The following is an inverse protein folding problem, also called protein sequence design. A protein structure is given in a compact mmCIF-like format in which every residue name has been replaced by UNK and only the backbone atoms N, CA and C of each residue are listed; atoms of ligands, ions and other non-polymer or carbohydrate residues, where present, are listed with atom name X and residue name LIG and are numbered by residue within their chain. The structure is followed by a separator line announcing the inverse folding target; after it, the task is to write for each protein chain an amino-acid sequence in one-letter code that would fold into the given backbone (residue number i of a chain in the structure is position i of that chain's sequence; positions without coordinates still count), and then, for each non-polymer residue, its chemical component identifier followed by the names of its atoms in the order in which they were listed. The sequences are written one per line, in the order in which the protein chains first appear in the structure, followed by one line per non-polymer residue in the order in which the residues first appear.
data_IF_210994901190
#
_entry.id   IF_210994901190
#
_cell.length_a   1.000
_cell.length_b   1.000
_cell.length_c   1.000
_cell.angle_alpha   90.00
_cell.angle_beta   90.00
_cell.angle_gamma   90.00
#
_symmetry.space_group_name_H-M   'P 1'
#
loop_
_entity.id
_entity.type
_entity.pdbx_description
1 polymer ?
#
# COMPACT_ATOMS: atom_id res chain seq x y z
N UNK A 1 -25.63 -36.22 -21.39
CA UNK A 1 -24.79 -35.93 -19.82
C UNK A 1 -25.72 -35.14 -19.27
N UNK A 2 -25.63 -34.79 -17.85
CA UNK A 2 -27.15 -33.90 -17.09
C UNK A 2 -26.13 -32.92 -16.73
N UNK A 3 -26.86 -32.27 -16.30
CA UNK A 3 -26.66 -30.94 -16.08
C UNK A 3 -27.10 -31.11 -14.25
N UNK A 4 -25.62 -30.22 -13.44
CA UNK A 4 -25.34 -30.16 -11.86
C UNK A 4 -25.79 -29.00 -11.56
N UNK A 5 -26.69 -28.59 -11.08
CA UNK A 5 -27.37 -27.62 -9.94
C UNK A 5 -26.82 -26.74 -9.22
N UNK A 6 -25.76 -25.60 -10.13
CA UNK A 6 -25.30 -24.52 -9.44
C UNK A 6 -26.01 -23.46 -8.27
N UNK A 7 -27.18 -24.14 -8.00
CA UNK A 7 -28.23 -23.36 -7.20
C UNK A 7 -27.46 -23.42 -5.49
N UNK A 8 -27.27 -24.38 -5.17
CA UNK A 8 -26.71 -24.79 -3.49
C UNK A 8 -25.98 -24.18 -2.82
N UNK A 9 -24.93 -23.40 -3.24
CA UNK A 9 -23.57 -22.87 -2.92
C UNK A 9 -23.92 -21.56 -2.95
N UNK A 10 -24.83 -20.86 -3.54
CA UNK A 10 -25.04 -19.58 -3.21
C UNK A 10 -26.27 -19.51 -2.06
N UNK A 11 -26.98 -20.05 -1.77
CA UNK A 11 -27.65 -20.53 -0.55
C UNK A 11 -27.49 -19.80 0.66
N UNK A 12 -26.43 -20.98 1.17
CA UNK A 12 -26.03 -21.00 2.08
C UNK A 12 -24.42 -19.55 2.59
N UNK A 13 -24.24 -18.95 1.22
CA UNK A 13 -23.79 -17.68 1.16
C UNK A 13 -24.38 -16.23 1.74
N UNK A 14 -25.34 -16.45 1.40
CA UNK A 14 -26.74 -15.51 1.64
C UNK A 14 -27.26 -15.86 2.92
N UNK A 15 -27.51 -16.83 3.39
CA UNK A 15 -28.09 -17.51 5.05
C UNK A 15 -27.08 -16.76 5.41
N UNK A 16 -25.34 -17.15 5.04
CA UNK A 16 -24.17 -16.23 6.22
C UNK A 16 -24.77 -14.25 6.53
N UNK A 17 -24.19 -14.25 5.35
CA UNK A 17 -24.11 -12.85 5.13
C UNK A 17 -25.47 -12.10 5.94
N UNK A 18 -26.74 -12.45 5.81
CA UNK A 18 -27.83 -12.14 6.45
C UNK A 18 -28.08 -12.50 8.20
N UNK A 19 -27.23 -13.30 8.66
CA UNK A 19 -26.95 -13.89 9.99
C UNK A 19 -26.21 -12.63 10.54
N UNK A 20 -25.37 -12.43 9.48
CA UNK A 20 -24.29 -11.37 10.04
C UNK A 20 -24.21 -10.25 10.22
N UNK A 21 -25.53 -9.74 9.26
CA UNK A 21 -26.53 -8.39 9.22
C UNK A 21 -27.29 -8.44 10.31
N UNK A 22 -28.34 -9.39 10.68
CA UNK A 22 -28.89 -9.56 11.63
C UNK A 22 -28.07 -9.21 12.79
N UNK A 23 -27.04 -9.79 13.31
CA UNK A 23 -25.91 -9.44 14.68
C UNK A 23 -25.75 -8.37 14.24
N UNK A 24 -25.24 -7.39 13.51
CA UNK A 24 -24.60 -6.04 13.67
C UNK A 24 -26.15 -4.92 13.63
N UNK A 25 -27.39 -5.41 13.05
CA UNK A 25 -28.29 -4.53 13.52
C UNK A 25 -28.62 -4.43 14.74
N UNK A 26 -28.79 -6.11 15.19
CA UNK A 26 -28.81 -6.48 17.11
C UNK A 26 -27.70 -5.56 17.23
N UNK A 27 -26.49 -5.50 17.32
CA UNK A 27 -25.54 -4.46 17.87
C UNK A 27 -26.04 -3.10 17.77
N UNK A 28 -26.27 -2.67 16.78
CA UNK A 28 -26.62 -1.50 16.48
C UNK A 28 -27.91 -1.21 16.89
N UNK A 29 -28.25 -1.77 17.24
CA UNK A 29 -30.03 -1.09 18.20
C UNK A 29 -29.88 -1.34 19.63
N UNK A 30 -28.18 -2.52 19.75
CA UNK A 30 -28.40 -1.97 21.67
C UNK A 30 -27.23 -0.75 21.49
N UNK A 31 -26.84 -0.46 21.00
CA UNK A 31 -25.59 1.01 21.01
C UNK A 31 -27.23 2.55 20.85
N UNK A 32 -27.76 2.18 20.11
CA UNK A 32 -29.26 2.98 19.64
C UNK A 32 -30.29 2.71 20.53
N UNK A 33 -29.75 2.66 22.12
CA UNK A 33 -30.45 3.09 23.50
C UNK A 33 -31.21 4.61 22.99
N UNK A 34 -32.65 4.67 22.30
CA UNK A 34 -33.16 5.81 22.56
C UNK A 34 -31.97 6.91 22.41
N UNK A 35 -31.99 8.02 21.66
CA UNK A 35 -31.94 9.51 21.21
C UNK A 35 -32.64 10.40 21.72
N UNK A 36 -34.32 9.91 21.87
CA UNK A 36 -34.86 10.50 22.97
C UNK A 36 -34.59 10.66 24.11
N UNK A 37 -34.26 10.53 25.47
CA UNK A 37 -33.20 10.38 26.19
C UNK A 37 -32.12 11.58 26.81
N UNK A 38 -31.47 11.75 25.71
CA UNK A 38 -31.00 12.64 25.41
C UNK A 38 -30.97 13.94 24.76
N UNK A 39 -32.15 14.37 24.10
CA UNK A 39 -32.58 15.66 23.75
C UNK A 39 -33.80 16.06 24.89
N UNK A 40 -34.09 15.49 26.21
CA UNK A 40 -34.90 15.46 26.92
C UNK A 40 -34.05 16.05 27.91
N UNK A 41 -32.82 16.00 28.36
CA UNK A 41 -32.08 16.45 28.68
C UNK A 41 -31.30 17.56 28.34
N UNK A 42 -30.88 17.92 26.58
CA UNK A 42 -30.14 19.20 26.52
C UNK A 42 -31.52 19.84 26.11
N UNK A 43 -32.53 20.16 25.86
CA UNK A 43 -33.30 20.69 25.91
C UNK A 43 -33.84 21.75 27.18
N UNK A 44 -33.66 21.45 28.32
CA UNK A 44 -33.87 21.70 29.64
C UNK A 44 -32.61 22.49 30.48
N UNK A 45 -31.32 22.16 29.58
CA UNK A 45 -29.86 22.85 29.96
C UNK A 45 -29.71 23.95 29.48
N UNK A 46 -30.26 24.58 28.91
CA UNK A 46 -30.00 26.20 28.27
C UNK A 46 -30.90 27.36 27.95
N UNK A 47 -31.43 27.50 29.37
CA UNK A 47 -32.23 28.52 29.51
C UNK A 47 -32.06 29.16 30.96
N UNK A 48 -31.73 29.00 31.88
CA UNK A 48 -31.09 29.43 32.91
C UNK A 48 -30.15 28.93 33.69
N UNK A 49 -28.89 30.09 33.83
CA UNK A 49 -27.32 29.97 34.51
C UNK A 49 -26.78 30.36 33.80
N UNK A 50 -26.29 31.35 33.20
CA UNK A 50 -25.14 32.42 33.26
C UNK A 50 -25.31 33.01 34.56
N UNK A 51 -25.44 33.00 35.77
CA UNK A 51 -25.13 32.90 37.30
C UNK A 51 -23.74 32.44 37.05
N UNK A 52 -22.69 33.37 37.85
CA UNK A 52 -21.78 32.96 38.33
C UNK A 52 -21.94 31.97 39.46
N UNK A 53 -21.49 30.88 38.68
CA UNK A 53 -20.36 29.60 39.57
C UNK A 53 -19.92 29.80 40.41
N UNK A 54 -19.83 30.61 41.48
CA UNK A 54 -19.54 29.72 42.59
C UNK A 54 -18.87 28.43 42.45
N UNK A 55 -17.36 28.27 43.02
CA UNK A 55 -17.26 27.20 42.89
C UNK A 55 -17.95 26.60 43.11
N UNK A 56 -18.28 25.31 43.01
CA UNK A 56 -19.20 24.14 43.83
C UNK A 56 -18.16 23.43 44.73
N UNK A 57 -18.64 23.54 45.97
CA UNK A 57 -17.39 23.05 46.79
C UNK A 57 -18.00 22.00 46.75
N UNK A 58 -17.27 20.91 45.73
CA UNK A 58 -17.47 19.56 45.93
C UNK A 58 -17.21 18.99 47.16
N UNK A 59 -18.41 18.24 47.74
CA UNK A 59 -18.05 18.05 49.01
C UNK A 59 -17.65 16.54 49.22
N UNK A 60 -16.82 16.20 50.29
CA UNK A 60 -15.59 15.59 50.18
C UNK A 60 -16.17 13.78 49.54
N UNK A 61 -17.56 13.52 50.01
CA UNK A 61 -18.05 12.39 49.37
C UNK A 61 -17.70 12.09 47.86
N UNK A 62 -18.36 13.35 47.02
CA UNK A 62 -17.95 13.14 45.44
C UNK A 62 -16.39 13.50 45.15
N UNK A 63 -16.04 13.83 45.48
CA UNK A 63 -13.98 13.28 45.60
C UNK A 63 -13.75 12.34 45.91
N UNK A 64 -14.19 11.77 46.88
CA UNK A 64 -14.22 10.47 47.36
C UNK A 64 -14.52 9.19 46.46
N UNK A 65 -15.75 9.85 45.63
CA UNK A 65 -16.05 9.01 44.80
C UNK A 65 -15.59 8.99 43.31
N UNK A 66 -14.51 10.26 43.17
CA UNK A 66 -14.13 10.24 41.77
C UNK A 66 -12.56 9.38 42.00
N UNK A 67 -12.32 9.87 43.10
CA UNK A 67 -10.88 9.19 43.31
C UNK A 67 -11.06 7.67 43.36
N UNK A 68 -11.88 7.13 43.84
CA UNK A 68 -12.31 6.06 44.23
C UNK A 68 -12.16 5.41 42.48
N UNK A 69 -13.01 5.32 41.56
CA UNK A 69 -12.86 5.66 40.22
C UNK A 69 -11.39 5.88 39.56
N UNK A 70 -10.93 6.71 39.44
CA UNK A 70 -9.85 7.09 38.87
C UNK A 70 -8.78 5.53 39.77
N UNK A 71 -8.59 5.53 40.76
CA UNK A 71 -7.55 4.46 41.44
C UNK A 71 -8.39 2.87 40.75
N UNK A 72 -9.47 2.97 40.71
CA UNK A 72 -10.14 1.47 40.19
C UNK A 72 -9.50 1.02 38.52
N UNK A 73 -9.90 2.73 37.90
CA UNK A 73 -9.01 2.56 36.60
C UNK A 73 -7.88 2.52 35.90
N UNK A 74 -6.89 2.70 37.13
CA UNK A 74 -5.90 2.91 37.06
C UNK A 74 -5.29 1.26 37.42
N UNK A 75 -5.87 1.04 38.32
CA UNK A 75 -5.24 -0.28 38.68
C UNK A 75 -5.82 -1.25 37.54
N UNK A 76 -7.19 -1.50 36.19
CA UNK A 76 -7.56 -2.10 35.96
C UNK A 76 -6.13 -1.72 34.55
N UNK A 77 -5.80 -0.51 34.44
CA UNK A 77 -4.64 -0.52 33.30
C UNK A 77 -3.21 -1.10 33.43
N UNK A 78 -3.25 -1.53 34.84
CA UNK A 78 -2.11 -2.07 35.15
C UNK A 78 -1.98 -3.36 35.33
N UNK A 79 -3.27 -4.10 35.67
CA UNK A 79 -3.84 -5.30 34.92
C UNK A 79 -3.45 -5.46 33.84
N UNK A 80 -4.36 -4.81 32.96
CA UNK A 80 -3.88 -5.11 31.68
C UNK A 80 -2.19 -4.93 30.86
N UNK A 81 -1.79 -3.86 31.64
CA UNK A 81 -0.35 -3.94 31.05
C UNK A 81 0.51 -5.35 31.53
N UNK A 82 -0.13 -5.79 32.51
CA UNK A 82 0.75 -7.21 32.88
C UNK A 82 0.54 -8.10 31.96
N UNK A 83 -1.06 -8.59 31.77
CA UNK A 83 -1.91 -9.23 30.85
C UNK A 83 -0.92 -9.00 29.36
N UNK A 84 -0.48 -7.72 29.10
CA UNK A 84 -0.15 -7.51 27.79
C UNK A 84 1.47 -8.18 27.51
N UNK A 85 2.42 -7.97 28.87
CA UNK A 85 3.74 -8.14 29.04
C UNK A 85 3.85 -9.54 28.48
N UNK A 86 2.70 -10.58 29.48
CA UNK A 86 2.87 -12.18 29.56
C UNK A 86 2.58 -12.49 28.29
N UNK A 87 1.29 -11.95 27.22
CA UNK A 87 1.22 -12.22 25.69
C UNK A 87 2.56 -11.70 24.98
N UNK A 88 3.13 -10.60 24.95
CA UNK A 88 4.07 -10.56 24.50
C UNK A 88 5.30 -11.92 24.43
N UNK A 89 5.95 -12.27 25.88
CA UNK A 89 6.55 -13.36 25.74
C UNK A 89 6.19 -14.77 25.57
N UNK A 90 5.02 -14.69 25.91
CA UNK A 90 4.42 -15.98 25.03
C UNK A 90 4.08 -16.28 23.30
N UNK A 91 3.73 -14.75 22.56
CA UNK A 91 4.08 -14.56 21.35
C UNK A 91 5.54 -14.58 21.14
N UNK A 92 6.35 -13.98 21.29
CA UNK A 92 7.81 -14.44 20.88
C UNK A 92 8.40 -15.68 21.24
N UNK A 93 7.56 -16.45 22.24
CA UNK A 93 8.31 -18.05 22.76
C UNK A 93 7.65 -19.22 21.60
N UNK A 94 6.88 -18.79 21.28
CA UNK A 94 5.73 -19.36 19.84
C UNK A 94 6.17 -18.94 18.67
N UNK A 95 6.84 -18.05 18.28
CA UNK A 95 7.34 -17.26 17.21
C UNK A 95 9.20 -17.91 16.99
N UNK A 96 9.76 -17.82 18.29
CA UNK A 96 10.66 -18.62 18.59
C UNK A 96 11.22 -20.30 18.32
N UNK A 97 9.75 -20.87 18.52
CA UNK A 97 9.91 -22.32 17.82
C UNK A 97 9.33 -22.61 16.45
N UNK A 98 8.92 -21.34 15.89
CA UNK A 98 8.50 -21.73 14.49
C UNK A 98 9.32 -21.58 13.62
N UNK A 99 9.44 -22.47 12.68
CA UNK A 99 10.94 -21.79 11.67
C UNK A 99 10.35 -20.70 10.85
N UNK A 100 11.16 -19.78 10.87
CA UNK A 100 10.40 -18.62 10.05
C UNK A 100 10.53 -19.12 8.84
N UNK A 101 9.00 -18.74 7.78
CA UNK A 101 8.80 -18.96 6.71
C UNK A 101 10.07 -18.04 5.47
N UNK A 102 9.87 -16.97 5.68
CA UNK A 102 9.88 -15.49 5.71
C UNK A 102 11.06 -14.69 6.43
N UNK A 103 11.83 -13.73 5.50
CA UNK A 103 12.61 -12.63 6.63
C UNK A 103 11.96 -11.93 7.45
N UNK A 104 12.64 -11.41 8.69
CA UNK A 104 12.08 -10.28 9.69
C UNK A 104 11.43 -9.25 8.61
N UNK A 105 10.21 -8.83 9.16
CA UNK A 105 9.74 -7.44 8.51
C UNK A 105 9.46 -6.43 9.92
N UNK A 106 10.20 -5.23 9.44
CA UNK A 106 8.84 -4.27 10.76
C UNK A 106 7.52 -3.93 10.56
N UNK A 107 7.21 -4.02 11.94
CA UNK A 107 5.49 -3.76 11.59
C UNK A 107 5.03 -2.36 11.47
N UNK A 108 4.77 -2.08 10.83
CA UNK A 108 3.86 -0.47 10.51
C UNK A 108 2.43 -0.91 10.83
N UNK A 109 1.99 0.18 11.07
CA UNK A 109 0.72 0.55 11.53
C UNK A 109 -0.08 1.10 10.00
N UNK A 110 -1.46 0.48 9.85
CA UNK A 110 -2.11 1.59 8.66
C UNK A 110 -1.72 3.20 8.30
N UNK A 111 -1.05 4.11 8.94
CA UNK A 111 -1.18 5.00 8.48
C UNK A 111 0.58 5.56 8.06
N UNK A 112 1.30 4.38 8.64
CA UNK A 112 2.47 4.74 8.04
C UNK A 112 3.12 3.41 6.80
N UNK A 113 2.25 2.13 7.33
CA UNK A 113 2.26 1.38 5.52
C UNK A 113 1.67 2.09 4.79
N UNK A 114 2.59 1.81 3.43
CA UNK A 114 2.01 1.85 1.75
C UNK A 114 2.03 0.36 1.29
N UNK A 115 0.96 1.02 0.59
CA UNK A 115 0.67 -0.17 -0.51
C UNK A 115 1.82 0.16 -1.75
N UNK A 116 2.44 -0.54 -2.43
CA UNK A 116 3.70 -0.19 -3.49
C UNK A 116 4.03 -1.07 -4.16
N UNK A 117 3.25 -0.64 -5.05
CA UNK A 117 4.07 -1.28 -7.26
C UNK A 117 5.01 -1.49 -6.96
N UNK A 118 5.53 -2.03 -7.71
CA UNK A 118 7.08 -2.50 -8.37
C UNK A 118 7.45 -3.57 -9.69
N UNK A 119 6.98 -2.49 -11.07
CA UNK A 119 6.94 -3.08 -12.12
C UNK A 119 8.48 -3.78 -12.21
N UNK A 120 9.29 -4.67 -12.90
CA UNK A 120 10.51 -5.60 -12.95
C UNK A 120 10.58 -5.82 -11.79
N UNK A 121 9.92 -6.10 -10.57
CA UNK A 121 10.20 -6.06 -9.06
C UNK A 121 11.10 -7.82 -9.37
N UNK A 122 11.52 -8.69 -10.03
CA UNK A 122 11.98 -9.74 -10.37
C UNK A 122 13.41 -9.76 -11.23
N UNK A 123 13.31 -8.40 -11.71
CA UNK A 123 14.58 -7.82 -12.03
C UNK A 123 15.89 -7.84 -11.28
N UNK A 124 17.04 -7.64 -11.43
CA UNK A 124 18.27 -7.19 -10.81
C UNK A 124 17.92 -6.36 -9.68
N UNK A 125 18.14 -4.86 -10.07
CA UNK A 125 17.67 -3.53 -8.85
C UNK A 125 16.50 -3.83 -8.46
N UNK A 126 15.09 -4.32 -9.12
CA UNK A 126 13.75 -4.34 -8.72
C UNK A 126 13.72 -5.49 -7.46
N UNK A 127 14.30 -6.22 -7.11
CA UNK A 127 14.59 -7.56 -6.29
C UNK A 127 14.90 -6.85 -4.90
N UNK A 128 15.72 -6.29 -4.68
CA UNK A 128 16.67 -5.30 -3.73
C UNK A 128 16.03 -4.29 -3.11
N UNK A 129 14.99 -4.00 -4.42
CA UNK A 129 13.86 -2.72 -3.67
C UNK A 129 13.09 -3.45 -2.63
N UNK A 130 12.57 -4.47 -3.74
CA UNK A 130 11.38 -5.14 -2.96
C UNK A 130 12.03 -5.63 -1.33
N UNK A 131 12.96 -6.33 -1.26
CA UNK A 131 13.66 -6.91 -0.17
C UNK A 131 13.51 -5.10 0.83
N UNK A 132 13.97 -4.30 0.56
CA UNK A 132 14.18 -3.44 1.42
C UNK A 132 12.98 -2.73 1.80
N UNK A 133 11.95 -3.00 1.19
CA UNK A 133 10.72 -2.13 1.17
C UNK A 133 9.73 -3.50 2.25
N UNK A 134 10.11 -4.20 2.13
CA UNK A 134 9.10 -5.71 2.82
C UNK A 134 10.23 -5.83 3.95
N UNK A 135 11.70 -5.55 4.78
CA UNK A 135 12.33 -5.47 5.55
C UNK A 135 11.89 -4.11 6.17
N UNK A 136 11.48 -3.10 5.85
CA UNK A 136 10.54 -1.86 6.06
C UNK A 136 9.11 -1.66 7.09
N UNK A 137 8.47 -2.87 6.66
CA UNK A 137 6.97 -3.46 6.74
C UNK A 137 6.19 -2.90 5.77
N UNK A 138 6.08 -2.44 4.54
CA UNK A 138 5.64 -2.28 3.41
C UNK A 138 4.38 -3.16 2.67
N UNK A 139 3.65 -2.93 2.14
CA UNK A 139 2.78 -3.93 1.56
C UNK A 139 3.26 -3.98 0.08
N UNK A 140 4.00 -5.11 -0.16
CA UNK A 140 4.63 -4.51 -1.67
C UNK A 140 3.82 -5.76 -2.92
N UNK A 141 3.72 -5.06 -3.98
CA UNK A 141 2.88 -5.93 -5.15
C UNK A 141 4.30 -5.70 -5.87
N UNK A 142 4.62 -7.17 -6.53
CA UNK A 142 5.01 -7.11 -7.64
C UNK A 142 4.70 -7.84 -9.18
N UNK A 143 5.02 -6.23 -9.83
CA UNK A 143 4.83 -7.02 -11.52
C UNK A 143 5.85 -7.28 -12.41
N UNK A 144 5.63 -8.51 -12.91
CA UNK A 144 6.75 -8.72 -13.67
C UNK A 144 6.45 -9.99 -15.13
N UNK A 145 6.94 -9.99 -16.21
CA UNK A 145 6.88 -10.95 -16.57
C UNK A 145 7.68 -12.02 -17.01
N UNK A 146 8.89 -12.31 -16.44
CA UNK A 146 10.16 -12.52 -16.40
C UNK A 146 10.82 -12.45 -17.90
N UNK A 147 10.54 -11.67 -18.36
CA UNK A 147 11.63 -11.73 -19.76
C UNK A 147 12.82 -11.90 -19.79
N UNK A 148 13.42 -10.70 -18.48
CA UNK A 148 14.88 -10.95 -17.86
C UNK A 148 15.04 -11.13 -16.72
N UNK A 149 13.25 -11.12 -15.46
CA UNK A 149 13.78 -11.50 -14.42
C UNK A 149 13.75 -12.82 -13.82
N UNK A 150 13.71 -13.24 -12.91
CA UNK A 150 13.65 -14.29 -12.26
C UNK A 150 12.75 -14.71 -11.11
N UNK A 151 12.01 -15.39 -11.35
CA UNK A 151 11.46 -15.74 -9.73
C UNK A 151 12.13 -15.88 -8.56
N UNK A 152 13.30 -16.81 -8.88
CA UNK A 152 13.82 -16.90 -7.34
C UNK A 152 14.55 -16.13 -6.71
N UNK A 153 14.27 -14.55 -7.40
CA UNK A 153 14.96 -13.30 -6.84
C UNK A 153 13.99 -12.62 -6.05
N UNK A 154 12.63 -13.14 -5.90
CA UNK A 154 12.13 -12.54 -4.98
C UNK A 154 10.99 -14.21 -3.76
N UNK A 155 11.60 -14.89 -4.42
CA UNK A 155 10.79 -16.69 -3.97
C UNK A 155 10.51 -16.61 -2.27
N UNK A 156 11.80 -15.83 -1.57
CA UNK A 156 11.63 -16.35 -0.38
C UNK A 156 10.41 -14.91 0.33
N UNK A 157 10.03 -14.45 -0.31
CA UNK A 157 8.73 -13.49 -0.10
C UNK A 157 7.24 -14.22 -0.23
N UNK A 158 7.29 -15.22 -0.77
CA UNK A 158 6.40 -15.90 -1.24
C UNK A 158 5.11 -16.52 -0.96
N UNK A 159 4.19 -16.12 -0.58
CA UNK A 159 3.26 -16.41 0.70
C UNK A 159 3.20 -15.46 1.84
N UNK A 160 3.88 -14.55 2.30
CA UNK A 160 3.85 -13.54 3.22
C UNK A 160 2.67 -12.38 3.02
N UNK A 161 2.08 -12.26 3.92
CA UNK A 161 0.98 -11.47 4.02
C UNK A 161 1.10 -9.77 3.71
N UNK A 162 1.98 -9.36 3.37
CA UNK A 162 2.64 -8.20 2.57
C UNK A 162 2.98 -8.15 1.47
N UNK A 163 3.28 -9.10 0.62
CA UNK A 163 3.76 -10.08 -0.74
C UNK A 163 2.88 -10.41 -1.40
N UNK A 164 2.66 -9.55 -2.58
CA UNK A 164 2.29 -10.11 -4.05
C UNK A 164 2.71 -10.57 -5.13
N UNK A 165 2.61 -11.31 -6.27
CA UNK A 165 3.29 -11.62 -7.04
C UNK A 165 2.45 -11.87 -8.44
N UNK A 166 2.34 -11.16 -9.27
CA UNK A 166 1.50 -10.71 -10.20
C UNK A 166 2.71 -11.14 -11.47
N UNK A 167 2.61 -12.35 -12.16
CA UNK A 167 2.74 -12.26 -13.48
C UNK A 167 1.91 -11.09 -14.71
N UNK A 168 3.00 -10.52 -15.43
CA UNK A 168 2.15 -9.89 -16.07
C UNK A 168 2.76 -9.11 -16.93
N UNK A 169 2.65 -8.87 -17.94
CA UNK A 169 3.53 -7.91 -18.81
C UNK A 169 2.16 -6.39 -19.04
N UNK A 170 3.10 -5.17 -18.45
CA UNK A 170 3.10 -4.12 -18.04
C UNK A 170 2.56 -3.25 -19.71
N UNK A 171 2.97 -3.56 -20.70
CA UNK A 171 2.24 -3.20 -21.85
C UNK A 171 0.94 -3.51 -22.15
N UNK A 172 -0.02 -4.29 -21.20
CA UNK A 172 -1.16 -4.31 -20.74
C UNK A 172 -1.83 -3.23 -19.27
N UNK A 173 -3.27 -2.85 -19.74
CA UNK A 173 -3.29 -2.14 -18.57
C UNK A 173 -3.41 -3.13 -17.14
N UNK A 174 -3.35 -2.24 -16.29
CA UNK A 174 -3.53 -2.68 -15.01
C UNK A 174 -4.63 -2.13 -13.73
N UNK A 175 -5.45 -2.57 -12.66
CA UNK A 175 -6.46 -2.26 -12.16
C UNK A 175 -6.07 -2.64 -10.77
N UNK A 176 -5.02 -1.97 -9.98
CA UNK A 176 -4.74 -2.26 -8.43
C UNK A 176 -4.92 -0.68 -7.63
N UNK A 177 -4.88 -1.35 -6.21
CA UNK A 177 -4.57 0.76 -5.74
C UNK A 177 -3.59 0.40 -5.09
N UNK A 178 -3.13 1.30 -4.87
CA UNK A 178 -1.18 1.74 -4.70
C UNK A 178 -1.09 2.72 -4.26
N UNK A 179 -0.13 3.10 -3.24
CA UNK A 179 0.40 4.02 -2.81
C UNK A 179 1.28 4.91 -3.57
N UNK A 180 2.30 4.06 -4.25
CA UNK A 180 3.17 4.42 -4.38
C UNK A 180 3.96 3.22 -5.66
N UNK A 181 4.49 3.66 -7.29
CA UNK A 181 4.66 2.70 -8.06
C UNK A 181 6.70 3.51 -7.99
N UNK A 182 7.18 2.08 -8.23
CA UNK A 182 8.15 2.39 -8.90
C UNK A 182 8.43 1.44 -10.08
N UNK A 183 8.57 2.17 -11.23
CA UNK A 183 8.58 1.85 -12.53
C UNK A 183 10.24 1.26 -12.75
N UNK A 184 10.49 0.12 -12.90
CA UNK A 184 11.74 -0.36 -13.27
C UNK A 184 11.40 -1.08 -14.77
N UNK A 185 10.23 -2.00 -14.56
CA UNK A 185 10.09 -2.51 -15.59
C UNK A 185 10.88 -2.07 -17.36
N UNK A 186 11.89 -2.54 -17.57
CA UNK A 186 12.38 -2.44 -19.22
C UNK A 186 13.41 -3.59 -19.17
N UNK A 187 13.77 -4.33 -20.38
CA UNK A 187 15.22 -4.46 -20.42
C UNK A 187 16.19 -3.98 -20.60
N UNK A 188 17.05 -4.08 -19.92
CA UNK A 188 18.45 -3.19 -19.35
C UNK A 188 19.80 -3.29 -20.09
N UNK A 189 19.79 -4.37 -20.28
CA UNK A 189 21.17 -5.00 -20.86
C UNK A 189 20.97 -4.58 -22.75
N UNK A 190 22.09 -4.15 -23.29
CA UNK A 190 22.43 -4.00 -24.23
C UNK A 190 21.97 -5.53 -25.41
N UNK A 191 22.23 -6.61 -25.05
CA UNK A 191 22.13 -7.99 -25.59
C UNK A 191 20.49 -8.15 -25.73
N UNK A 192 19.84 -8.06 -24.74
CA UNK A 192 18.64 -8.19 -24.31
C UNK A 192 17.56 -6.88 -25.29
N UNK A 193 17.61 -6.05 -24.77
CA UNK A 193 16.76 -5.02 -25.87
C UNK A 193 16.99 -4.50 -26.91
N UNK A 194 17.88 -5.22 -27.82
CA UNK A 194 18.46 -4.91 -28.81
C UNK A 194 17.88 -6.35 -29.65
N UNK A 195 17.40 -7.56 -29.00
CA UNK A 195 17.51 -9.12 -29.62
C UNK A 195 15.53 -8.67 -29.78
N UNK A 196 14.99 -7.86 -29.24
CA UNK A 196 13.71 -7.62 -29.77
C UNK A 196 13.46 -5.86 -29.81
N UNK A 197 13.85 -5.11 -30.40
CA UNK A 197 13.45 -3.45 -30.06
C UNK A 197 12.16 -3.26 -30.54
N UNK A 198 11.25 -4.09 -30.96
CA UNK A 198 9.92 -3.45 -31.01
C UNK A 198 9.26 -4.33 -29.98
N UNK A 199 9.68 -4.90 -28.90
CA UNK A 199 9.40 -5.07 -27.54
C UNK A 199 9.77 -4.28 -26.68
N UNK A 200 11.06 -3.95 -26.98
CA UNK A 200 11.36 -2.74 -25.86
C UNK A 200 10.71 -1.26 -26.28
N UNK A 201 10.38 -0.89 -27.06
CA UNK A 201 9.69 0.22 -27.91
C UNK A 201 8.45 0.27 -26.82
N UNK A 202 7.78 -1.28 -27.03
CA UNK A 202 6.51 -1.31 -26.90
C UNK A 202 6.20 -0.98 -25.25
N UNK A 203 7.23 -1.53 -24.60
CA UNK A 203 7.76 -1.50 -22.94
C UNK A 203 7.71 -0.05 -22.49
N UNK A 204 8.40 0.25 -22.88
CA UNK A 204 8.99 1.57 -23.02
C UNK A 204 7.96 3.13 -22.86
N UNK A 205 7.06 2.62 -23.98
CA UNK A 205 6.04 3.75 -24.42
C UNK A 205 4.65 3.42 -23.41
N UNK A 206 3.92 2.27 -24.31
CA UNK A 206 2.42 1.86 -23.58
C UNK A 206 2.88 1.09 -22.71
N UNK A 207 3.50 0.69 -22.11
CA UNK A 207 4.09 0.58 -20.61
C UNK A 207 4.16 1.27 -19.53
N UNK A 208 4.29 2.78 -19.92
CA UNK A 208 4.77 3.87 -19.26
C UNK A 208 3.49 4.57 -18.82
N UNK A 209 3.05 4.52 -20.48
CA UNK A 209 1.38 5.00 -20.32
C UNK A 209 0.70 4.40 -19.45
N UNK A 210 0.51 3.17 -19.58
CA UNK A 210 -0.16 2.30 -18.50
C UNK A 210 0.22 2.18 -16.82
N UNK A 211 1.06 2.46 -16.83
CA UNK A 211 1.60 2.69 -15.25
C UNK A 211 1.13 4.25 -14.81
N UNK A 212 1.46 5.51 -15.40
CA UNK A 212 1.34 6.43 -15.65
C UNK A 212 -0.34 6.79 -15.45
N UNK A 213 -1.44 6.01 -16.45
CA UNK A 213 -2.72 6.33 -16.34
C UNK A 213 -3.33 5.28 -15.15
N UNK A 214 -2.44 4.52 -14.63
CA UNK A 214 -2.98 3.73 -12.87
C UNK A 214 -2.63 5.38 -12.23
N UNK A 215 -1.25 5.66 -12.07
CA UNK A 215 -0.93 6.34 -10.77
C UNK A 215 -1.46 7.57 -11.16
N UNK A 216 -2.12 8.04 -12.15
CA UNK A 216 -3.65 9.23 -12.47
C UNK A 216 -4.48 8.59 -11.66
N UNK A 217 -4.81 7.50 -11.98
CA UNK A 217 -6.26 6.82 -11.34
C UNK A 217 -6.24 6.87 -9.49
N UNK A 218 -5.61 6.38 -9.58
CA UNK A 218 -5.28 6.00 -8.03
C UNK A 218 -4.76 7.17 -7.38
N UNK A 219 -4.14 8.57 -7.50
CA UNK A 219 -3.16 9.14 -7.01
C UNK A 219 -1.89 8.71 -6.67
N UNK A 220 -1.24 7.64 -6.75
CA UNK A 220 -0.11 7.32 -6.82
C UNK A 220 0.97 8.40 -6.91
N UNK A 221 1.55 8.00 -6.18
CA UNK A 221 3.26 8.36 -6.54
C UNK A 221 3.94 8.22 -7.53
N UNK A 222 4.79 8.09 -8.70
CA UNK A 222 5.45 7.46 -9.45
C UNK A 222 7.01 7.88 -9.78
N UNK A 223 7.85 6.89 -9.15
CA UNK A 223 9.34 7.05 -9.64
C UNK A 223 9.63 6.11 -10.92
N UNK A 224 9.96 6.34 -12.28
CA UNK A 224 10.66 6.27 -13.30
C UNK A 224 12.22 5.56 -13.20
N UNK A 225 12.36 4.49 -13.98
CA UNK A 225 13.72 4.44 -13.80
C UNK A 225 14.52 4.64 -14.74
N UNK A 226 15.04 6.35 -15.01
CA UNK A 226 15.41 6.10 -16.57
C UNK A 226 17.02 5.56 -16.72
N UNK A 227 17.68 6.34 -17.75
CA UNK A 227 18.93 5.91 -17.56
C UNK A 227 19.95 7.37 -18.53
N UNK A 228 21.32 7.00 -18.15
CA UNK A 228 22.43 7.82 -18.22
C UNK A 228 22.51 7.94 -20.21
N UNK A 229 21.69 6.76 -20.61
CA UNK A 229 21.52 6.41 -22.36
C UNK A 229 20.78 7.66 -22.67
N UNK A 230 19.76 8.64 -22.00
CA UNK A 230 19.33 9.83 -22.79
C UNK A 230 20.50 10.79 -22.88
N UNK A 231 21.26 10.45 -22.73
CA UNK A 231 22.51 11.63 -23.05
C UNK A 231 23.35 11.13 -24.31
N UNK A 232 22.95 10.01 -24.39
CA UNK A 232 23.54 9.26 -25.82
C UNK A 232 25.07 9.38 -25.88
N UNK A 233 25.78 9.70 -27.22
CA UNK A 233 27.15 10.06 -27.10
C UNK A 233 27.39 11.73 -26.54
N UNK A 234 27.70 11.88 -25.00
CA UNK A 234 27.91 13.02 -24.94
C UNK A 234 29.10 13.98 -25.48
N UNK A 235 28.74 15.14 -25.54
CA UNK A 235 29.59 16.51 -25.73
C UNK A 235 29.93 17.44 -24.72
N UNK A 236 29.87 16.48 -23.33
CA UNK A 236 30.17 17.24 -22.10
C UNK A 236 30.43 16.23 -21.21
N UNK A 237 31.08 17.10 -19.98
CA UNK A 237 31.94 15.98 -18.75
C UNK A 237 32.35 16.61 -18.00
N UNK A 238 31.39 16.52 -16.65
CA UNK A 238 30.45 15.27 -16.50
C UNK A 238 29.02 15.64 -17.20
N UNK A 239 28.28 14.95 -16.62
CA UNK A 239 27.06 14.84 -18.01
C UNK A 239 26.11 15.46 -16.63
N UNK A 240 25.86 17.09 -17.15
CA UNK A 240 24.81 17.49 -15.51
C UNK A 240 22.96 17.30 -16.39
N UNK A 241 22.13 16.94 -15.75
CA UNK A 241 20.73 16.73 -15.73
C UNK A 241 20.04 18.01 -16.68
N UNK A 242 20.51 19.01 -17.07
CA UNK A 242 19.96 19.92 -17.92
C UNK A 242 20.95 19.60 -19.30
N UNK A 243 21.77 18.39 -19.68
CA UNK A 243 22.08 18.57 -20.95
C UNK A 243 21.01 17.36 -21.74
N UNK A 244 20.53 17.99 -22.57
CA UNK A 244 19.58 17.18 -23.81
C UNK A 244 20.17 16.16 -24.36
N UNK A 245 21.31 15.69 -24.43
CA UNK A 245 21.69 14.14 -24.87
C UNK A 245 22.19 14.72 -26.76
N UNK A 246 23.10 13.79 -27.11
CA UNK A 246 23.18 13.98 -28.32
C UNK A 246 22.84 12.28 -29.06
N UNK A 247 21.76 11.82 -29.11
CA UNK A 247 21.58 10.57 -29.69
C UNK A 247 21.05 10.71 -30.67
N UNK A 248 21.45 9.20 -31.38
CA UNK A 248 21.15 8.96 -32.75
C UNK A 248 19.37 7.88 -32.56
N UNK A 249 18.22 9.05 -33.69
CA UNK A 249 17.09 8.11 -33.23
C UNK A 249 16.65 7.03 -33.96
N UNK A 250 17.84 6.81 -34.59
CA UNK A 250 17.58 5.62 -35.80
C UNK A 250 18.59 4.39 -35.55
N UNK A 251 19.31 4.69 -34.77
CA UNK A 251 20.54 3.95 -34.46
C UNK A 251 20.05 2.57 -33.43
N UNK A 252 20.91 1.24 -33.54
CA UNK A 252 20.61 0.01 -33.54
C UNK A 252 20.09 0.28 -31.87
N UNK A 253 20.63 1.08 -30.96
CA UNK A 253 19.98 1.54 -29.58
C UNK A 253 18.94 2.14 -29.32
N UNK A 254 18.52 3.07 -30.80
CA UNK A 254 17.39 3.82 -30.44
C UNK A 254 16.11 3.04 -29.74
N UNK A 255 16.09 1.75 -29.75
CA UNK A 255 14.84 1.26 -29.60
C UNK A 255 14.81 1.49 -27.70
N UNK A 256 16.00 1.36 -27.16
CA UNK A 256 15.88 2.04 -25.90
C UNK A 256 16.24 3.28 -25.25
N UNK A 257 17.21 3.86 -26.26
CA UNK A 257 17.57 5.49 -25.82
C UNK A 257 16.81 5.99 -25.95
N UNK A 258 15.68 6.01 -27.15
CA UNK A 258 14.52 6.86 -27.82
C UNK A 258 13.14 6.57 -26.17
N UNK A 259 13.26 5.03 -26.26
CA UNK A 259 11.84 5.10 -25.25
C UNK A 259 12.64 5.62 -23.98
N UNK A 260 13.76 5.58 -23.50
CA UNK A 260 13.66 5.98 -22.20
C UNK A 260 13.62 7.90 -21.72
N UNK A 261 13.83 8.36 -23.10
CA UNK A 261 13.80 9.81 -23.54
C UNK A 261 12.14 10.05 -23.92
N UNK A 262 11.21 9.28 -24.32
CA UNK A 262 9.85 9.29 -24.39
C UNK A 262 9.16 8.99 -22.77
N UNK A 263 9.65 7.98 -22.33
CA UNK A 263 9.29 7.80 -20.84
C UNK A 263 9.06 9.10 -19.65
N UNK A 264 10.43 9.85 -20.08
CA UNK A 264 10.61 11.07 -19.28
C UNK A 264 9.22 12.05 -19.30
N UNK A 265 9.60 12.26 -20.81
CA UNK A 265 8.69 12.85 -21.66
C UNK A 265 7.59 12.68 -21.20
N UNK A 266 6.70 11.48 -21.00
CA UNK A 266 5.38 11.58 -20.53
C UNK A 266 5.00 11.44 -19.21
N UNK A 267 6.13 11.20 -18.46
CA UNK A 267 5.93 11.42 -17.03
C UNK A 267 5.76 12.78 -16.68
N UNK A 268 7.02 13.94 -17.28
CA UNK A 268 6.27 15.41 -17.35
C UNK A 268 5.02 15.99 -18.17
N UNK A 269 5.09 15.19 -19.25
CA UNK A 269 3.54 15.59 -19.75
C UNK A 269 1.79 15.18 -18.42
N UNK A 270 2.34 14.11 -18.17
CA UNK A 270 1.14 13.85 -16.96
C UNK A 270 1.37 14.63 -15.87
N UNK A 271 2.42 14.93 -15.02
CA UNK A 271 2.44 15.46 -14.05
C UNK A 271 1.60 16.95 -14.09
N UNK A 272 2.01 17.56 -15.55
CA UNK A 272 1.63 19.32 -15.96
C UNK A 272 0.08 19.25 -16.38
N UNK A 273 -0.36 17.64 -16.68
CA UNK A 273 -1.99 17.72 -17.03
C UNK A 273 -2.42 17.75 -15.64
N UNK A 274 -2.13 16.84 -14.58
CA UNK A 274 -2.62 16.74 -13.26
C UNK A 274 -2.72 18.26 -12.31
N UNK A 275 -2.00 18.91 -12.69
CA UNK A 275 -1.15 20.28 -12.10
C UNK A 275 -2.86 21.49 -12.93
N UNK A 276 -3.48 20.75 -13.81
CA UNK A 276 -4.16 21.79 -14.88
C UNK A 276 -5.63 21.72 -14.76
#
# INVERSE_FOLDING_TARGET
MPMVPIAKKRIKVTASVLIVLILLLALYRSFLKDPTDVNRSEANLNKDHWAFVHPKIMDDGEKEGIHQKQQKLVNQIEQAKAQIAILEDRVRALEASTPRKYPQVKYLNYKNRKRILITGGAGFVGSHLVDTLMVQGHEVIVVDNFFTGRKRNVEHWLGHENFELIHHDIVNPLFIEVDEIYHLASPASPPHYMYNPVKTIKTNTMGTINMLGLAKRVMAKVLIASTSEVYGDPTVHPQPETYWGHVNPIGPRACYDEGKRVSETLSYAYAKQVLS
#
